data_IF_238532777377
#
_entry.id   IF_238532777377
#
_cell.length_a   1.000
_cell.length_b   1.000
_cell.length_c   1.000
_cell.angle_alpha   90.00
_cell.angle_beta   90.00
_cell.angle_gamma   90.00
#
_symmetry.space_group_name_H-M   'P 1'
#
loop_
_entity.id
_entity.type
_entity.pdbx_description
1 polymer ?
#
# COMPACT_ATOMS: atom_id res chain seq x y z
N UNK A 1 10.31 17.00 -1.91
CA UNK A 1 10.49 16.41 -0.58
C UNK A 1 9.70 15.83 -0.28
N UNK A 2 10.13 14.32 -0.68
CA UNK A 2 8.95 13.78 -0.65
C UNK A 2 9.57 12.24 0.39
N UNK A 3 9.09 12.02 1.20
CA UNK A 3 9.04 11.92 2.76
C UNK A 3 8.83 10.46 2.53
N UNK A 4 9.10 9.62 3.35
CA UNK A 4 8.62 8.36 3.54
C UNK A 4 8.13 8.67 4.85
N UNK A 5 6.24 8.36 4.65
CA UNK A 5 5.60 8.85 5.75
C UNK A 5 5.75 7.74 6.33
N UNK A 6 5.59 8.14 8.09
CA UNK A 6 5.80 7.26 9.14
C UNK A 6 4.45 6.76 9.56
N UNK A 7 4.43 6.14 9.72
CA UNK A 7 2.77 5.17 10.40
C UNK A 7 1.53 6.30 10.81
N UNK A 8 2.02 6.91 11.85
CA UNK A 8 1.62 8.32 12.60
C UNK A 8 1.10 9.07 11.39
N UNK A 9 2.36 9.04 10.58
CA UNK A 9 1.40 10.17 9.55
C UNK A 9 0.85 9.52 8.48
N UNK A 10 0.01 8.22 8.08
CA UNK A 10 -0.58 7.94 7.55
C UNK A 10 -1.84 7.82 7.99
N UNK A 11 -1.95 7.82 9.31
CA UNK A 11 -2.80 7.82 10.29
C UNK A 11 -3.53 8.97 10.47
N UNK A 12 -3.06 10.20 10.43
CA UNK A 12 -3.19 11.46 10.76
C UNK A 12 -3.78 11.98 9.47
N UNK A 13 -3.46 11.41 8.20
CA UNK A 13 -4.27 11.95 6.88
C UNK A 13 -4.99 11.35 7.00
N UNK A 14 -5.42 10.46 6.62
CA UNK A 14 -7.32 10.01 7.25
C UNK A 14 -8.08 10.42 7.84
N UNK A 15 -7.56 10.56 9.00
CA UNK A 15 -8.37 11.19 10.18
C UNK A 15 -8.57 12.85 9.46
N UNK A 16 -7.36 13.26 9.15
CA UNK A 16 -7.67 14.61 9.10
C UNK A 16 -8.84 14.90 7.70
N UNK A 17 -8.62 13.74 6.83
CA UNK A 17 -9.28 13.75 5.64
C UNK A 17 -10.98 13.58 5.99
N UNK A 18 -11.25 12.78 6.94
CA UNK A 18 -12.65 12.77 7.64
C UNK A 18 -12.69 13.89 8.31
N UNK A 19 -12.10 14.33 9.17
CA UNK A 19 -12.95 15.61 9.99
C UNK A 19 -12.69 16.57 9.34
N UNK A 20 -11.77 16.82 8.28
CA UNK A 20 -12.47 18.07 6.83
C UNK A 20 -13.80 17.68 6.04
N UNK A 21 -14.14 16.48 6.07
CA UNK A 21 -15.18 16.23 5.28
C UNK A 21 -16.32 16.79 6.45
N UNK A 22 -16.39 16.04 7.82
CA UNK A 22 -17.83 16.35 8.64
C UNK A 22 -17.65 17.62 8.47
N UNK A 23 -16.49 18.30 8.64
CA UNK A 23 -16.19 19.62 8.88
C UNK A 23 -17.25 20.86 7.81
N UNK A 24 -17.18 20.60 7.00
CA UNK A 24 -17.43 21.15 5.02
C UNK A 24 -16.19 21.70 4.44
N UNK A 25 -15.01 21.83 5.36
CA UNK A 25 -13.61 21.97 4.69
C UNK A 25 -13.48 21.27 3.24
N UNK A 26 -12.79 22.61 2.58
CA UNK A 26 -12.54 22.12 1.24
C UNK A 26 -11.54 21.10 1.35
N UNK A 27 -11.40 19.79 0.24
CA UNK A 27 -10.14 19.08 0.19
C UNK A 27 -9.44 19.54 -0.68
N UNK A 28 -8.81 18.85 -0.74
CA UNK A 28 -7.18 18.42 -1.71
C UNK A 28 -7.33 17.39 -2.85
N UNK A 29 -7.06 17.46 -4.17
CA UNK A 29 -7.87 16.61 -5.20
C UNK A 29 -6.89 14.95 -4.34
N UNK A 30 -6.05 15.08 -3.72
CA UNK A 30 -5.92 13.46 -3.36
C UNK A 30 -6.65 13.25 -2.06
N UNK A 31 -7.06 14.43 -1.33
CA UNK A 31 -7.67 13.75 -0.17
C UNK A 31 -9.64 13.42 -0.69
N UNK A 32 -9.98 14.11 -1.71
CA UNK A 32 -10.74 12.93 -2.55
C UNK A 32 -10.78 12.43 -2.56
N UNK A 33 -10.19 11.56 -3.18
CA UNK A 33 -9.84 9.95 -3.71
C UNK A 33 -10.01 9.85 -2.71
N UNK A 34 -9.46 9.87 -1.69
CA UNK A 34 -9.18 9.26 -0.13
C UNK A 34 -10.90 9.29 0.60
N UNK A 35 -11.19 10.12 0.72
CA UNK A 35 -12.72 10.19 0.69
C UNK A 35 -13.50 9.59 0.10
N UNK A 36 -13.59 9.49 -1.24
CA UNK A 36 -14.05 8.39 -1.88
C UNK A 36 -13.75 6.79 -1.24
N UNK A 37 -13.06 6.71 -0.97
CA UNK A 37 -12.72 5.17 -0.25
C UNK A 37 -13.34 5.42 1.46
N UNK A 38 -13.39 6.53 2.03
CA UNK A 38 -13.76 6.63 3.46
C UNK A 38 -15.34 5.94 3.28
N UNK A 39 -15.37 6.63 2.26
CA UNK A 39 -17.20 6.62 2.35
C UNK A 39 -17.52 5.52 1.79
N UNK A 40 -16.59 4.54 1.17
CA UNK A 40 -16.79 3.07 0.87
C UNK A 40 -16.67 1.72 1.90
N UNK A 41 -15.92 2.54 2.90
CA UNK A 41 -15.88 1.65 4.41
C UNK A 41 -16.80 2.10 5.39
N UNK A 42 -17.64 2.48 5.62
CA UNK A 42 -18.61 3.17 6.53
C UNK A 42 -17.91 2.47 8.23
N UNK A 43 -17.19 1.12 8.18
CA UNK A 43 -16.97 0.47 9.07
C UNK A 43 -15.77 1.04 9.93
N UNK A 44 -14.59 1.79 9.16
CA UNK A 44 -13.73 2.43 9.52
C UNK A 44 -13.79 3.92 10.35
N UNK A 45 -15.45 4.87 9.79
CA UNK A 45 -15.87 5.73 10.55
C UNK A 45 -15.43 6.18 11.78
N UNK A 46 -15.44 5.46 12.87
CA UNK A 46 -15.58 5.21 14.40
C UNK A 46 -14.16 5.56 14.54
N UNK A 47 -12.83 4.78 13.30
CA UNK A 47 -11.72 4.73 14.19
C UNK A 47 -11.04 5.89 12.82
N UNK A 48 -11.71 6.13 12.28
CA UNK A 48 -10.91 7.57 11.85
C UNK A 48 -11.61 9.28 11.96
N UNK A 49 -12.46 8.91 12.94
CA UNK A 49 -13.20 10.23 14.09
C UNK A 49 -12.73 10.63 14.99
N UNK A 50 -11.29 9.82 15.72
CA UNK A 50 -10.50 9.89 16.91
C UNK A 50 -9.17 9.58 16.47
N UNK A 51 -8.55 10.54 16.08
CA UNK A 51 -7.00 10.54 16.26
C UNK A 51 -6.45 10.60 17.13
N UNK A 52 -6.53 10.60 18.23
CA UNK A 52 -5.93 9.87 19.45
C UNK A 52 -5.62 8.94 19.83
N UNK A 53 -7.06 7.90 19.71
CA UNK A 53 -7.32 6.43 19.77
C UNK A 53 -6.56 5.82 18.55
N UNK A 54 -6.83 6.49 17.26
CA UNK A 54 -6.37 6.17 15.93
C UNK A 54 -4.70 6.43 15.92
N UNK A 55 -3.85 6.75 17.12
CA UNK A 55 -2.10 6.94 17.08
C UNK A 55 -1.91 6.14 18.16
N UNK A 56 -2.95 5.50 19.01
CA UNK A 56 -2.38 4.73 20.07
C UNK A 56 -2.57 3.33 19.63
N UNK A 57 -3.59 3.18 18.55
CA UNK A 57 -3.94 1.61 18.55
C UNK A 57 -2.97 0.54 18.09
N UNK A 58 -3.04 -0.42 18.39
CA UNK A 58 -2.30 -1.59 18.12
C UNK A 58 -2.96 -2.49 17.22
N UNK A 59 -2.29 -2.63 15.75
CA UNK A 59 -3.03 -3.17 14.62
C UNK A 59 -1.97 -4.22 14.03
N UNK A 60 -1.34 -4.55 14.77
CA UNK A 60 -0.50 -5.95 14.56
C UNK A 60 -1.49 -6.84 14.41
N UNK A 61 -0.97 -8.61 13.91
CA UNK A 61 -1.27 -9.88 13.59
C UNK A 61 -1.81 -10.61 14.85
N UNK A 62 -1.39 -9.89 16.06
CA UNK A 62 -1.86 -10.91 17.12
C UNK A 62 -2.70 -10.03 17.82
N UNK A 63 -3.29 -8.84 17.73
CA UNK A 63 -4.06 -7.95 17.75
C UNK A 63 -5.85 -8.24 17.50
N UNK A 64 -5.86 -9.19 16.33
CA UNK A 64 -6.45 -9.51 15.47
C UNK A 64 -7.49 -8.85 15.09
N UNK A 65 -6.94 -7.28 14.59
CA UNK A 65 -8.10 -6.16 14.08
C UNK A 65 -7.38 -5.87 12.91
N UNK A 66 -8.36 -5.51 12.09
CA UNK A 66 -8.41 -5.23 10.60
C UNK A 66 -7.57 -3.32 11.04
N UNK A 67 -6.60 -3.19 10.43
CA UNK A 67 -5.80 -1.76 9.93
C UNK A 67 -6.39 -0.98 9.06
N UNK A 68 -7.41 -0.39 9.46
CA UNK A 68 -8.06 0.63 8.35
C UNK A 68 -7.38 1.27 7.60
N UNK A 69 -6.18 1.97 7.89
CA UNK A 69 -5.34 3.47 7.55
C UNK A 69 -4.52 2.50 6.18
N UNK A 70 -3.92 0.59 7.08
CA UNK A 70 -3.40 0.29 5.63
C UNK A 70 -4.43 -0.25 4.51
N UNK A 71 -5.49 -0.52 4.85
CA UNK A 71 -6.68 -0.73 3.69
C UNK A 71 -6.70 -0.15 3.23
N UNK A 72 -6.78 1.58 3.42
CA UNK A 72 -7.31 2.96 2.72
C UNK A 72 -6.11 3.37 1.81
N UNK A 73 -5.17 3.26 2.54
CA UNK A 73 -3.38 3.03 1.92
C UNK A 73 -3.45 2.27 1.03
N UNK A 74 -4.04 1.00 0.90
CA UNK A 74 -3.80 0.59 -0.24
C UNK A 74 -5.04 0.79 -1.66
N UNK A 75 -6.12 1.31 -1.13
CA UNK A 75 -6.96 1.86 -2.19
C UNK A 75 -6.62 3.23 -2.38
N UNK A 76 -5.89 4.02 -1.91
CA UNK A 76 -5.43 5.08 -2.64
C UNK A 76 -4.42 4.83 -3.31
N UNK A 77 -3.41 3.78 -2.94
CA UNK A 77 -2.34 2.97 -3.81
C UNK A 77 -2.72 2.54 -5.40
N UNK A 78 -3.60 1.79 -5.08
CA UNK A 78 -4.45 1.64 -6.66
C UNK A 78 -4.96 2.19 -7.52
N UNK A 79 -5.59 3.76 -6.73
CA UNK A 79 -6.20 4.39 -7.44
C UNK A 79 -5.32 5.52 -8.50
N UNK A 80 -4.41 6.02 -7.83
CA UNK A 80 -3.26 6.33 -8.19
C UNK A 80 -2.50 5.61 -9.76
N UNK A 81 -1.92 3.90 -9.02
CA UNK A 81 -1.80 2.85 -10.52
C UNK A 81 -2.76 3.03 -10.97
N UNK A 82 -4.02 3.24 -11.10
CA UNK A 82 -5.19 3.53 -11.95
C UNK A 82 -5.00 4.53 -13.20
N UNK A 83 -4.87 5.57 -12.31
CA UNK A 83 -4.70 6.85 -13.04
C UNK A 83 -3.34 7.02 -13.55
N UNK A 84 -2.36 6.33 -13.37
CA UNK A 84 -1.19 6.34 -14.14
C UNK A 84 -0.61 5.74 -15.25
N UNK A 85 -1.38 4.21 -15.60
CA UNK A 85 -1.42 2.99 -15.52
C UNK A 85 -0.14 2.40 -15.33
N UNK A 86 0.45 2.90 -14.06
CA UNK A 86 1.96 2.01 -13.25
C UNK A 86 1.46 0.87 -12.49
N UNK A 87 2.01 -0.01 -12.37
CA UNK A 87 2.09 -0.58 -14.19
C UNK A 87 1.65 -0.81 -15.31
N UNK A 88 1.80 -0.75 -16.29
CA UNK A 88 1.71 -0.69 -17.36
C UNK A 88 0.41 -2.02 -17.68
N UNK A 89 -0.32 -1.79 -18.12
CA UNK A 89 -1.90 -2.49 -18.69
C UNK A 89 -2.36 -2.78 -17.11
N UNK A 90 -2.00 -1.92 -16.00
CA UNK A 90 -2.86 -2.01 -14.86
C UNK A 90 -4.37 -1.70 -14.82
N UNK A 91 -4.61 -0.63 -15.58
CA UNK A 91 -6.08 0.33 -15.67
C UNK A 91 -6.73 -0.43 -16.64
N UNK A 92 -6.10 -1.37 -17.74
CA UNK A 92 -6.96 -2.02 -18.40
C UNK A 92 -8.19 -3.05 -17.31
N UNK A 93 -6.68 -3.75 -17.21
CA UNK A 93 -7.17 -4.62 -16.09
C UNK A 93 -8.38 -4.42 -14.76
N UNK A 94 -7.82 -3.90 -14.30
CA UNK A 94 -9.39 -3.18 -13.00
C UNK A 94 -10.43 -2.21 -14.18
N UNK A 95 -9.97 -1.67 -15.50
CA UNK A 95 -11.93 -1.78 -16.25
C UNK A 95 -12.50 -2.85 -16.16
N UNK A 96 -11.30 -4.17 -16.68
CA UNK A 96 -12.54 -5.27 -17.04
C UNK A 96 -12.86 -6.04 -15.83
N UNK A 97 -11.98 -6.04 -14.69
CA UNK A 97 -13.08 -6.47 -14.02
C UNK A 97 -13.39 -5.49 -12.93
N UNK A 98 -13.80 -4.48 -12.85
CA UNK A 98 -14.97 -3.45 -13.16
C UNK A 98 -16.19 -4.06 -13.74
N UNK A 99 -16.14 -4.14 -14.78
CA UNK A 99 -17.47 -4.51 -15.93
C UNK A 99 -17.93 -5.62 -15.67
N UNK A 100 -16.87 -6.80 -15.27
CA UNK A 100 -17.60 -8.36 -14.71
C UNK A 100 -17.80 -8.51 -13.65
N UNK A 101 -17.76 -7.50 -12.61
CA UNK A 101 -18.32 -7.69 -11.38
C UNK A 101 -19.31 -6.29 -11.30
N UNK A 102 -19.51 -5.48 -11.93
CA UNK A 102 -20.22 -4.55 -11.79
C UNK A 102 -20.02 -3.53 -10.80
N UNK A 103 -19.04 -3.33 -9.96
CA UNK A 103 -18.56 -2.82 -8.90
C UNK A 103 -16.78 -2.58 -8.74
N UNK A 104 -16.77 -0.76 -9.03
CA UNK A 104 -15.72 -0.56 -8.61
C UNK A 104 -15.00 -0.90 -7.55
N UNK A 105 -15.62 -1.03 -5.92
CA UNK A 105 -15.23 -1.15 -5.39
C UNK A 105 -14.69 -2.61 -5.09
N UNK A 106 -15.79 -3.90 -5.72
CA UNK A 106 -15.32 -5.18 -5.80
C UNK A 106 -13.67 -5.30 -6.04
N UNK A 107 -13.96 -4.54 -7.74
CA UNK A 107 -12.96 -4.68 -8.57
C UNK A 107 -11.16 -4.52 -7.49
N UNK A 108 -11.10 -3.24 -6.89
CA UNK A 108 -10.39 -2.65 -6.20
C UNK A 108 -10.03 -3.66 -5.08
N UNK A 109 -10.63 -4.27 -4.32
CA UNK A 109 -10.64 -5.46 -3.52
C UNK A 109 -9.32 -6.58 -3.84
N UNK A 110 -9.84 -6.89 -5.30
CA UNK A 110 -10.03 -8.07 -6.25
C UNK A 110 -7.90 -7.56 -6.26
N UNK A 111 -8.14 -6.35 -6.76
CA UNK A 111 -6.31 -5.62 -7.33
C UNK A 111 -5.80 -6.00 -5.60
N UNK A 112 -6.56 -5.59 -4.83
CA UNK A 112 -5.84 -5.34 -3.53
C UNK A 112 -5.38 -6.72 -2.95
N UNK A 113 -5.93 -7.62 -3.67
CA UNK A 113 -5.25 -9.00 -2.91
C UNK A 113 -4.02 -9.22 -4.12
N UNK A 114 -4.17 -8.83 -4.95
CA UNK A 114 -3.41 -8.62 -5.89
C UNK A 114 -1.63 -8.44 -5.57
N UNK A 115 -2.01 -7.33 -5.05
CA UNK A 115 -1.21 -6.38 -4.22
C UNK A 115 -0.65 -6.69 -3.07
N UNK A 116 -1.19 -7.17 -2.22
CA UNK A 116 -0.51 -7.41 -1.21
C UNK A 116 0.09 -9.03 -0.87
N UNK A 117 -0.45 -10.01 -2.26
CA UNK A 117 0.50 -11.01 -1.98
C UNK A 117 1.80 -10.28 -3.09
N UNK A 118 1.75 -9.96 -4.10
CA UNK A 118 2.97 -9.43 -4.47
C UNK A 118 4.51 -8.47 -3.42
N UNK A 119 3.51 -7.79 -2.74
CA UNK A 119 4.13 -7.13 -1.57
C UNK A 119 4.88 -8.06 -0.51
N UNK A 120 4.52 -9.25 -0.25
CA UNK A 120 4.46 -9.99 0.71
C UNK A 120 5.70 -11.35 -0.17
N UNK A 121 5.85 -11.40 -1.20
CA UNK A 121 6.54 -12.09 -1.94
C UNK A 121 7.63 -11.56 -2.43
N UNK A 122 8.00 -10.06 -2.60
CA UNK A 122 8.81 -9.32 -2.42
C UNK A 122 9.81 -9.13 -0.97
N UNK A 123 8.79 -8.68 -0.07
CA UNK A 123 9.88 -9.02 1.22
C UNK A 123 9.88 -10.10 1.59
N UNK A 124 9.57 -11.09 1.50
CA UNK A 124 9.19 -12.95 1.55
C UNK A 124 11.06 -13.16 1.32
N UNK A 125 11.47 -12.80 -0.10
CA UNK A 125 12.49 -13.00 -1.10
C UNK A 125 13.61 -11.49 -0.75
N UNK A 126 13.20 -10.86 0.02
CA UNK A 126 14.30 -9.65 0.04
C UNK A 126 14.33 -8.72 -1.56
N UNK A 127 13.26 -9.22 -2.35
CA UNK A 127 13.41 -8.58 -3.70
C UNK A 127 12.20 -7.52 -3.81
N UNK A 128 12.64 -6.34 -4.67
CA UNK A 128 12.11 -5.37 -5.55
C UNK A 128 10.52 -5.90 -5.82
N UNK A 129 9.38 -5.53 -5.43
CA UNK A 129 8.26 -6.08 -5.96
C UNK A 129 8.23 -6.03 -7.52
N UNK A 130 7.67 -7.16 -8.23
CA UNK A 130 7.72 -7.36 -9.61
C UNK A 130 6.49 -7.08 -9.59
N UNK A 131 6.45 -5.84 -10.51
CA UNK A 131 5.26 -5.28 -10.69
C UNK A 131 4.71 -5.86 -12.15
N UNK A 132 5.45 -6.43 -12.84
CA UNK A 132 4.95 -7.62 -14.13
C UNK A 132 4.08 -8.67 -13.74
N UNK A 133 4.85 -9.52 -12.64
CA UNK A 133 3.85 -10.50 -12.14
C UNK A 133 2.54 -10.06 -11.66
N UNK A 134 2.70 -8.85 -10.50
CA UNK A 134 1.49 -8.08 -9.75
C UNK A 134 0.36 -8.04 -11.19
N UNK A 135 0.61 -7.48 -11.80
CA UNK A 135 -0.28 -6.67 -13.63
C UNK A 135 -0.83 -8.36 -13.69
N UNK A 136 0.16 -9.09 -14.41
CA UNK A 136 -0.41 -10.53 -14.84
C UNK A 136 -1.57 -11.60 -13.76
N UNK A 137 -1.23 -11.15 -12.37
CA UNK A 137 -1.89 -11.59 -11.24
C UNK A 137 -3.43 -10.98 -11.53
N UNK A 138 -3.24 -9.81 -11.89
CA UNK A 138 -4.72 -8.50 -12.31
C UNK A 138 -5.29 -9.08 -13.18
N UNK A 139 -4.52 -9.39 -13.85
CA UNK A 139 -5.06 -9.32 -15.51
C UNK A 139 -5.39 -11.34 -15.70
N UNK A 140 -5.08 -12.06 -14.82
CA UNK A 140 -5.20 -13.72 -14.81
C UNK A 140 -6.98 -13.11 -14.14
N UNK A 141 -7.17 -12.22 -13.27
CA UNK A 141 -8.59 -12.43 -12.42
C UNK A 141 -9.75 -12.12 -13.34
N UNK A 142 -8.91 -10.44 -14.28
CA UNK A 142 -10.20 -9.78 -15.31
C UNK A 142 -9.97 -11.21 -16.50
N UNK A 143 -9.65 -12.15 -17.00
CA UNK A 143 -9.73 -13.35 -17.85
C UNK A 143 -8.91 -12.83 -19.03
N UNK A 144 -7.61 -11.77 -18.83
CA UNK A 144 -6.94 -11.30 -19.88
C UNK A 144 -5.63 -11.97 -19.98
N UNK A 145 -4.93 -12.17 -21.72
CA UNK A 145 -3.84 -12.66 -21.55
C UNK A 145 -3.16 -11.92 -20.92
N UNK A 146 -2.07 -12.67 -20.15
CA UNK A 146 -0.60 -11.95 -19.75
C UNK A 146 0.10 -10.82 -20.49
N UNK A 147 0.73 -9.83 -19.96
CA UNK A 147 1.47 -8.88 -20.64
C UNK A 147 2.75 -9.56 -21.18
N UNK A 148 3.45 -9.22 -22.17
CA UNK A 148 4.57 -9.64 -22.84
C UNK A 148 5.59 -8.81 -21.87
N UNK A 149 6.60 -10.04 -21.52
CA UNK A 149 7.89 -10.04 -20.74
C UNK A 149 8.25 -8.70 -20.94
N UNK A 150 8.29 -7.77 -22.28
CA UNK A 150 9.47 -6.95 -22.89
C UNK A 150 8.51 -5.56 -22.21
N UNK A 151 7.59 -5.52 -21.50
CA UNK A 151 6.73 -4.29 -21.00
C UNK A 151 7.17 -3.70 -20.17
N UNK A 152 7.77 -4.23 -19.47
CA UNK A 152 8.43 -4.13 -18.28
C UNK A 152 9.84 -3.45 -18.17
N UNK A 153 10.70 -3.58 -19.23
CA UNK A 153 11.95 -3.94 -19.03
C UNK A 153 12.46 -2.40 -19.83
N UNK A 154 11.42 -1.10 -20.49
CA UNK A 154 11.70 0.30 -21.06
C UNK A 154 12.82 0.73 -20.01
N UNK A 155 13.86 1.34 -20.47
CA UNK A 155 15.19 1.83 -19.80
C UNK A 155 14.72 3.10 -19.08
N UNK A 156 13.94 2.60 -17.66
CA UNK A 156 13.52 3.60 -16.67
C UNK A 156 12.48 3.20 -16.17
N UNK A 157 12.09 1.79 -15.77
CA UNK A 157 10.78 1.00 -15.57
C UNK A 157 10.76 0.73 -14.09
N UNK A 158 11.67 0.63 -13.54
CA UNK A 158 11.18 0.61 -12.29
C UNK A 158 12.73 1.29 -11.28
N UNK A 159 13.52 2.07 -11.72
CA UNK A 159 14.14 2.45 -11.09
C UNK A 159 13.05 4.33 -10.58
N UNK A 160 12.06 4.59 -11.43
CA UNK A 160 11.41 5.57 -11.68
C UNK A 160 10.47 5.87 -10.17
N UNK A 161 9.83 4.27 -10.06
CA UNK A 161 8.50 4.15 -8.87
C UNK A 161 9.41 4.30 -7.87
N UNK A 162 10.79 3.93 -7.33
CA UNK A 162 11.02 3.98 -6.09
C UNK A 162 11.39 5.57 -5.58
N UNK A 163 11.36 6.41 -6.44
CA UNK A 163 11.84 8.21 -5.68
C UNK A 163 10.68 8.71 -5.79
N UNK A 164 9.15 8.51 -5.92
CA UNK A 164 8.11 9.06 -5.98
C UNK A 164 7.02 9.03 -5.18
N UNK A 165 6.01 7.34 -5.20
CA UNK A 165 4.89 7.60 -4.53
C UNK A 165 4.98 6.53 -3.85
N UNK A 166 5.41 5.73 -2.66
CA UNK A 166 4.64 4.42 -2.31
C UNK A 166 5.06 4.78 -0.67
N UNK A 167 4.42 5.45 0.30
CA UNK A 167 3.89 5.27 1.49
C UNK A 167 4.60 3.84 1.83
N UNK A 168 4.53 2.71 1.43
CA UNK A 168 4.72 1.45 1.99
C UNK A 168 6.06 1.02 2.06
N UNK A 169 7.09 1.49 1.22
CA UNK A 169 8.31 0.70 0.91
C UNK A 169 9.70 1.33 2.04
N UNK A 170 9.25 1.48 3.47
CA UNK A 170 10.07 1.71 4.07
C UNK A 170 10.45 0.65 5.25
N UNK A 171 11.54 -0.03 4.57
CA UNK A 171 12.19 -0.77 5.22
C UNK A 171 13.35 -1.03 4.95
N UNK A 172 14.83 -0.40 4.83
CA UNK A 172 15.96 -1.03 5.24
C UNK A 172 16.77 -0.79 3.92
N UNK A 173 17.51 0.66 3.35
CA UNK A 173 18.36 0.98 2.99
C UNK A 173 19.33 1.65 4.26
N UNK A 174 20.56 0.60 4.73
CA UNK A 174 21.73 1.22 5.24
C UNK A 174 22.60 1.56 4.15
N UNK A 175 22.72 3.19 4.68
CA UNK A 175 24.01 3.73 4.18
C UNK A 175 25.17 3.31 4.98
N UNK A 176 25.51 3.12 3.20
CA UNK A 176 26.95 2.87 2.83
C UNK A 176 27.55 4.00 2.22
N UNK A 177 28.52 4.85 2.63
CA UNK A 177 29.38 6.00 2.54
C UNK A 177 30.29 5.20 2.42
N UNK A 178 31.44 5.24 1.73
CA UNK A 178 33.20 4.91 2.29
C UNK A 178 33.86 5.74 2.09
N UNK A 179 34.76 5.55 3.44
CA UNK A 179 35.57 5.65 3.86
C UNK A 179 35.62 7.02 5.01
N UNK A 180 35.77 6.06 5.87
CA UNK A 180 37.18 6.67 6.71
C UNK A 180 37.41 6.05 7.94
N UNK A 181 38.93 5.37 7.79
CA UNK A 181 39.32 4.14 9.52
C UNK A 181 39.02 5.22 10.43
N UNK A 182 39.36 4.95 11.73
CA UNK A 182 40.02 4.20 13.09
C UNK A 182 38.82 4.22 14.33
N UNK A 183 38.86 3.07 14.92
CA UNK A 183 39.06 2.91 16.41
C UNK A 183 37.46 2.72 16.92
N UNK A 184 37.20 1.37 16.92
CA UNK A 184 36.88 0.90 18.65
C UNK A 184 37.49 1.17 19.99
N UNK A 185 36.47 1.21 20.67
CA UNK A 185 35.47 0.28 21.69
C UNK A 185 34.39 0.50 21.96
N UNK A 186 33.03 -0.30 22.17
CA UNK A 186 32.40 -0.06 23.53
C UNK A 186 31.21 -0.74 23.82
N UNK A 187 30.83 -1.61 23.85
CA UNK A 187 29.68 -2.70 23.95
C UNK A 187 28.32 -1.82 24.56
N UNK A 188 27.59 -1.93 24.30
CA UNK A 188 25.59 -1.75 24.64
C UNK A 188 24.58 -1.88 23.96
N UNK A 189 24.16 -2.60 24.60
CA UNK A 189 22.87 -3.53 24.18
C UNK A 189 21.54 -2.58 23.95
N UNK A 190 20.91 -2.51 22.87
CA UNK A 190 19.75 -1.83 22.86
C UNK A 190 18.81 -2.88 21.89
N UNK A 191 17.30 -3.71 21.95
CA UNK A 191 17.04 -4.43 21.52
C UNK A 191 16.22 -3.49 20.36
N UNK A 192 16.42 -3.73 19.09
CA UNK A 192 15.34 -3.08 17.84
C UNK A 192 14.68 -4.13 17.77
N UNK A 193 13.13 -3.80 18.07
CA UNK A 193 11.98 -4.57 17.46
C UNK A 193 11.66 -4.29 16.00
N UNK A 194 11.61 -5.41 15.67
CA UNK A 194 11.39 -5.49 14.25
C UNK A 194 9.69 -6.17 14.03
N UNK A 195 9.42 -4.69 13.35
CA UNK A 195 7.76 -4.81 13.49
C UNK A 195 7.62 -5.52 11.95
N UNK A 196 7.90 -7.07 12.26
CA UNK A 196 7.35 -7.77 10.59
C UNK A 196 6.02 -7.55 10.73
N UNK A 197 5.52 -6.97 9.36
CA UNK A 197 4.24 -7.27 8.78
C UNK A 197 4.04 -8.63 8.24
N UNK A 198 3.43 -9.56 8.86
CA UNK A 198 2.66 -10.35 9.02
C UNK A 198 1.12 -10.29 8.08
N UNK A 199 0.78 -10.89 6.77
CA UNK A 199 -0.70 -10.73 6.58
C UNK A 199 -1.16 -11.20 6.87
N UNK A 200 -2.84 -11.02 7.51
CA UNK A 200 -3.77 -11.81 8.05
C UNK A 200 -4.17 -13.19 7.17
N UNK A 201 -3.87 -14.33 8.31
CA UNK A 201 -4.21 -15.93 7.70
C UNK A 201 -5.57 -15.47 6.58
N UNK A 202 -5.23 -16.34 5.62
CA UNK A 202 -6.72 -16.46 4.70
C UNK A 202 -7.65 -17.16 5.16
N UNK A 203 -9.26 -16.76 5.22
CA UNK A 203 -10.59 -17.23 5.83
C UNK A 203 -10.41 -18.95 4.99
N UNK A 204 -10.47 -19.77 5.51
CA UNK A 204 -10.97 -21.01 4.99
C UNK A 204 -12.17 -21.09 4.70
N UNK A 205 -12.14 -21.42 3.62
CA UNK A 205 -12.93 -21.69 2.53
C UNK A 205 -14.11 -22.71 3.30
N UNK A 206 -15.27 -22.19 3.02
CA UNK A 206 -17.38 -23.03 3.23
C UNK A 206 -16.99 -23.92 1.87
N UNK A 207 -17.11 -25.15 2.35
CA UNK A 207 -17.46 -25.84 1.17
C UNK A 207 -19.23 -25.88 0.41
#
# INVERSE_FOLDING_TARGET
MLFNPSVADVRRYFCNVWKKHQQGTPLEPLEMVALQWIGQHPEYHDELADLDRALEADYSPEAGRSNPFLHLSLHLAISEQRGIDQPRGIRQAMDVLEAKLGSAHDAAHVVQECLVEALWQSQRHGRPLDGNAYVNAVRQKAGLPPMPPDYSAGPGGYGRWRQHHHPLSATATADRRPGHEQAAPARQNAAASQTSFIPPARPFGQA
#
